data_IF_778811257787
#
_entry.id   IF_778811257787
#
_cell.length_a   1.000
_cell.length_b   1.000
_cell.length_c   1.000
_cell.angle_alpha   90.00
_cell.angle_beta   90.00
_cell.angle_gamma   90.00
#
_symmetry.space_group_name_H-M   'P 1'
#
loop_
_entity.id
_entity.type
_entity.pdbx_description
1 polymer ?
#
# COMPACT_ATOMS: atom_id res chain seq x y z
N UNK A 1 10.31 3.59 20.82
CA UNK A 1 9.36 2.46 20.69
C UNK A 1 10.42 1.34 21.62
N UNK A 2 9.51 0.42 22.50
CA UNK A 2 9.94 -0.20 22.99
C UNK A 2 11.17 -1.55 22.22
N UNK A 3 9.82 -1.83 21.29
CA UNK A 3 10.60 -2.78 20.19
C UNK A 3 12.26 -2.34 19.32
N UNK A 4 12.21 -0.86 18.69
CA UNK A 4 13.32 -0.70 18.35
C UNK A 4 14.48 -0.51 19.28
N UNK A 5 14.45 -0.03 20.57
CA UNK A 5 15.39 -0.14 22.00
C UNK A 5 15.49 -2.00 21.78
N UNK A 6 14.94 -2.70 22.34
CA UNK A 6 15.18 -3.95 22.24
C UNK A 6 16.47 -4.80 20.78
N UNK A 7 15.79 -4.16 19.89
CA UNK A 7 16.92 -4.77 18.78
C UNK A 7 17.68 -4.28 18.49
N UNK A 8 17.95 -2.63 18.56
CA UNK A 8 19.18 -2.12 18.85
C UNK A 8 19.74 -2.67 20.21
N UNK A 9 20.16 -2.98 21.31
CA UNK A 9 20.51 -3.69 22.06
C UNK A 9 20.74 -4.82 21.56
N UNK A 10 20.28 -5.62 21.03
CA UNK A 10 20.42 -6.85 20.45
C UNK A 10 21.50 -6.92 19.27
N UNK A 11 21.68 -5.41 18.91
CA UNK A 11 22.86 -5.45 17.52
C UNK A 11 21.88 -6.00 16.35
N UNK A 12 20.85 -5.80 16.09
CA UNK A 12 20.48 -6.23 14.73
C UNK A 12 20.68 -5.46 13.53
N UNK A 13 20.56 -5.44 12.59
CA UNK A 13 21.17 -4.88 11.58
C UNK A 13 20.14 -3.85 11.02
N UNK A 14 19.95 -2.59 10.66
CA UNK A 14 19.08 -1.56 10.58
C UNK A 14 17.80 -1.89 9.80
N UNK A 15 18.10 -2.30 8.86
CA UNK A 15 16.77 -2.67 7.24
C UNK A 15 16.02 -3.85 8.61
N UNK A 16 16.60 -5.07 9.21
CA UNK A 16 15.72 -6.15 9.84
C UNK A 16 14.88 -5.16 11.10
N UNK A 17 15.51 -4.27 11.65
CA UNK A 17 14.99 -3.41 12.60
C UNK A 17 13.87 -2.77 12.50
N UNK A 18 14.20 -1.78 11.27
CA UNK A 18 13.11 -1.12 10.79
C UNK A 18 11.78 -1.89 10.24
N UNK A 19 12.28 -2.98 9.68
CA UNK A 19 11.03 -4.02 9.11
C UNK A 19 10.29 -4.27 9.91
N UNK A 20 11.14 -4.79 11.53
CA UNK A 20 10.13 -5.53 12.59
C UNK A 20 9.51 -4.52 13.22
N UNK A 21 10.13 -3.39 13.26
CA UNK A 21 9.21 -2.21 14.02
C UNK A 21 7.97 -1.66 12.81
N UNK A 22 8.04 -1.81 11.77
CA UNK A 22 6.79 -1.38 10.90
C UNK A 22 5.73 -2.63 11.40
N UNK A 23 5.99 -4.01 11.51
CA UNK A 23 5.35 -5.31 11.50
C UNK A 23 4.34 -5.43 12.86
N UNK A 24 5.32 -4.58 13.53
CA UNK A 24 5.06 -4.35 15.07
C UNK A 24 3.91 -3.44 15.68
N UNK A 25 3.93 -2.08 14.33
CA UNK A 25 3.38 -1.25 14.16
C UNK A 25 1.68 -1.68 13.77
N UNK A 26 1.87 -2.31 12.72
CA UNK A 26 0.77 -2.77 11.91
C UNK A 26 -0.28 -3.60 12.85
N UNK A 27 0.59 -4.86 13.53
CA UNK A 27 0.03 -5.98 13.91
C UNK A 27 -1.24 -6.18 14.45
N UNK A 28 -1.53 -5.12 14.64
CA UNK A 28 -3.58 -4.83 15.10
C UNK A 28 -4.16 -4.21 14.08
N UNK A 29 -3.56 -3.84 13.52
CA UNK A 29 -4.34 -3.42 12.22
C UNK A 29 -5.54 -4.01 11.73
N UNK A 30 -6.25 -3.29 11.68
CA UNK A 30 -7.72 -3.42 10.69
C UNK A 30 -7.76 -3.68 9.36
N UNK A 31 -7.55 -5.36 8.77
CA UNK A 31 -7.73 -5.17 7.08
C UNK A 31 -9.37 -5.38 6.78
N UNK A 32 -9.69 -4.77 5.85
CA UNK A 32 -10.75 -4.80 4.96
C UNK A 32 -10.34 -6.05 3.41
N UNK A 33 -11.59 -6.44 3.27
CA UNK A 33 -11.28 -7.45 2.13
C UNK A 33 -12.02 -6.27 0.76
N UNK A 34 -11.19 -6.86 -0.41
CA UNK A 34 -11.22 -5.73 -1.50
C UNK A 34 -9.56 -5.61 -1.91
N UNK A 35 -9.52 -5.63 -3.75
CA UNK A 35 -8.29 -5.32 -4.33
C UNK A 35 -8.02 -3.56 -3.96
N UNK A 36 -8.61 -2.75 -3.67
CA UNK A 36 -8.74 -1.15 -3.67
C UNK A 36 -7.74 -1.25 -1.71
N UNK A 37 -8.36 -1.98 -0.88
CA UNK A 37 -7.31 -1.55 0.21
C UNK A 37 -5.90 -2.31 0.11
N UNK A 38 -6.06 -3.69 -0.55
CA UNK A 38 -4.79 -4.48 -0.90
C UNK A 38 -4.16 -3.75 -1.38
N UNK A 39 -4.35 -2.97 -2.39
CA UNK A 39 -3.59 -2.04 -3.09
C UNK A 39 -2.80 -1.19 -2.57
N UNK A 40 -3.84 -0.31 -1.54
CA UNK A 40 -3.17 0.60 -0.89
C UNK A 40 -2.14 0.13 0.51
N UNK A 41 -2.31 -1.16 1.19
CA UNK A 41 -1.39 -1.39 1.78
C UNK A 41 -0.19 -2.38 0.92
N UNK A 42 -0.06 -2.65 -0.50
CA UNK A 42 1.11 -2.52 -1.22
C UNK A 42 1.59 -1.53 -1.30
N UNK A 43 1.08 -0.33 -1.95
CA UNK A 43 1.93 1.29 -1.92
C UNK A 43 2.75 1.54 -0.60
N UNK A 44 2.03 1.40 0.45
CA UNK A 44 2.53 1.53 1.36
C UNK A 44 3.71 1.15 2.68
N UNK A 45 3.75 -0.38 2.36
CA UNK A 45 4.55 -1.16 3.23
C UNK A 45 5.46 -2.03 2.09
N UNK A 46 4.57 -2.11 0.57
CA UNK A 46 5.15 -3.31 -0.45
C UNK A 46 4.96 -4.82 -0.08
N UNK A 47 5.02 -5.55 -1.47
CA UNK A 47 4.61 -6.61 -1.77
C UNK A 47 4.97 -7.94 0.29
N UNK A 48 6.58 -7.58 0.04
CA UNK A 48 7.43 -8.52 0.92
C UNK A 48 6.96 -8.14 2.38
N UNK A 49 6.83 -7.03 2.70
CA UNK A 49 6.24 -6.76 3.83
C UNK A 49 4.49 -6.98 4.45
N UNK A 50 4.19 -6.69 3.58
CA UNK A 50 2.75 -6.98 3.46
C UNK A 50 2.07 -8.85 3.65
N UNK A 51 2.86 -9.70 3.02
CA UNK A 51 3.17 -10.84 3.12
C UNK A 51 3.45 -11.72 4.59
N UNK A 52 4.78 -10.72 5.29
CA UNK A 52 5.26 -10.78 6.04
C UNK A 52 3.89 -10.88 7.58
N UNK A 53 3.00 -9.32 7.48
CA UNK A 53 2.11 -8.87 7.66
C UNK A 53 1.19 -9.62 7.96
N UNK A 54 0.92 -10.11 7.03
CA UNK A 54 -0.08 -11.12 7.04
C UNK A 54 0.14 -12.47 7.49
N UNK A 55 0.80 -13.00 7.15
CA UNK A 55 1.76 -14.02 8.21
C UNK A 55 1.59 -13.89 9.90
N UNK A 56 1.99 -12.51 10.60
CA UNK A 56 1.96 -12.76 11.80
C UNK A 56 0.80 -12.37 12.50
N UNK A 57 -0.25 -11.85 11.38
CA UNK A 57 -2.38 -11.52 11.68
C UNK A 57 -2.80 -12.93 11.90
N UNK A 58 -1.90 -13.74 10.96
CA UNK A 58 -2.75 -15.38 11.27
C UNK A 58 -2.01 -16.10 12.23
N UNK A 59 -0.79 -16.06 12.57
CA UNK A 59 0.11 -16.78 13.85
C UNK A 59 -0.80 -15.46 14.91
N UNK A 60 -1.28 -14.82 15.28
CA UNK A 60 -1.90 -13.79 16.63
C UNK A 60 -3.06 -14.34 16.34
N UNK A 61 -3.91 -14.62 15.05
CA UNK A 61 -5.68 -15.35 15.21
C UNK A 61 -5.21 -16.72 15.69
N UNK A 62 -4.61 -17.70 15.19
CA UNK A 62 -4.29 -18.79 15.59
C UNK A 62 -3.83 -18.97 17.48
N UNK A 63 -2.67 -17.96 17.82
CA UNK A 63 -2.75 -18.09 19.23
C UNK A 63 -3.97 -17.66 19.94
N UNK A 64 -4.96 -17.33 19.53
CA UNK A 64 -6.36 -16.60 20.23
C UNK A 64 -7.33 -17.81 20.31
N UNK A 65 -7.78 -18.53 21.11
CA UNK A 65 -8.50 -19.60 21.02
C UNK A 65 -9.89 -18.73 21.29
N UNK A 66 -10.32 -18.49 20.16
CA UNK A 66 -11.74 -17.79 20.35
C UNK A 66 -13.04 -18.31 19.32
N UNK A 67 -14.40 -17.94 19.67
CA UNK A 67 -15.65 -18.76 18.70
C UNK A 67 -15.42 -18.07 17.68
N UNK A 68 -14.60 -16.82 17.15
CA UNK A 68 -14.88 -16.29 15.82
C UNK A 68 -13.25 -16.41 14.88
N UNK A 69 -12.21 -17.42 15.89
CA UNK A 69 -11.10 -17.77 15.35
C UNK A 69 -11.26 -18.36 13.58
N UNK A 70 -12.26 -19.30 13.91
CA UNK A 70 -12.00 -19.37 11.92
C UNK A 70 -12.81 -18.31 10.88
N UNK A 71 -13.66 -17.56 11.68
CA UNK A 71 -14.15 -16.52 10.64
C UNK A 71 -12.65 -15.55 9.98
N UNK A 72 -11.94 -15.28 10.99
CA UNK A 72 -11.08 -14.39 11.00
C UNK A 72 -9.83 -14.98 10.10
N UNK A 73 -8.81 -16.17 10.20
CA UNK A 73 -8.42 -16.91 9.50
C UNK A 73 -9.21 -16.85 8.19
N UNK A 74 -11.04 -17.52 7.47
CA UNK A 74 -11.17 -17.09 6.37
C UNK A 74 -10.56 -16.04 5.50
N UNK A 75 -11.32 -14.91 6.68
CA UNK A 75 -10.67 -13.06 6.15
C UNK A 75 -9.43 -13.07 5.74
N UNK A 76 -8.62 -13.44 6.27
CA UNK A 76 -7.35 -13.40 5.98
C UNK A 76 -6.66 -14.46 4.84
N UNK A 77 -7.09 -15.46 4.80
CA UNK A 77 -7.18 -16.18 3.54
C UNK A 77 -7.74 -15.43 2.35
N UNK A 78 -8.86 -15.33 2.32
CA UNK A 78 -9.33 -14.13 1.01
C UNK A 78 -8.80 -13.11 0.77
N UNK A 79 -7.92 -11.98 1.52
CA UNK A 79 -6.98 -11.19 1.65
C UNK A 79 -5.98 -11.15 0.55
N UNK A 80 -5.33 -12.77 1.06
CA UNK A 80 -4.29 -13.48 0.44
C UNK A 80 -4.40 -13.67 -1.05
N UNK A 81 -5.92 -14.52 -1.45
CA UNK A 81 -6.20 -14.19 -2.65
C UNK A 81 -5.96 -13.23 -3.74
N UNK A 82 -6.98 -12.28 -3.17
CA UNK A 82 -7.59 -11.12 -3.62
C UNK A 82 -6.04 -10.93 -4.28
N UNK A 83 -4.67 -10.47 -3.07
CA UNK A 83 -3.22 -10.34 -3.23
C UNK A 83 -2.15 -10.45 -4.49
N UNK A 84 -2.89 -12.33 -4.39
CA UNK A 84 -2.55 -12.75 -6.16
C UNK A 84 -3.46 -12.25 -6.77
N UNK A 85 -4.34 -11.88 -6.60
CA UNK A 85 -5.10 -11.77 -8.24
C UNK A 85 -4.52 -10.31 -8.33
N UNK A 86 -4.14 -9.10 -7.58
CA UNK A 86 -3.42 -8.33 -7.72
C UNK A 86 -2.44 -7.90 -8.42
N UNK A 87 -1.41 -8.78 -8.13
CA UNK A 87 -0.36 -9.39 -8.48
C UNK A 87 -0.08 -10.04 -10.00
N UNK A 88 -0.67 -10.39 -10.23
CA UNK A 88 -1.03 -11.46 -11.46
C UNK A 88 -1.46 -10.76 -12.95
N UNK A 89 -2.59 -9.62 -12.29
CA UNK A 89 -3.36 -9.15 -13.22
C UNK A 89 -2.27 -7.89 -13.52
N UNK A 90 -1.20 -7.70 -12.95
CA UNK A 90 -0.34 -6.50 -13.06
C UNK A 90 -0.66 -4.72 -12.88
N UNK A 91 -1.66 -4.83 -11.85
CA UNK A 91 -2.60 -3.85 -11.77
C UNK A 91 -1.76 -2.94 -10.91
N UNK A 92 -2.16 -1.84 -11.39
CA UNK A 92 -1.59 -0.26 -10.78
C UNK A 92 -1.79 0.01 -9.19
N UNK A 93 -0.76 -0.04 -8.10
CA UNK A 93 -0.52 -0.33 -7.16
C UNK A 93 0.19 0.90 -6.50
N UNK A 94 1.29 1.71 -6.92
CA UNK A 94 2.05 2.48 -6.95
C UNK A 94 2.64 3.39 -7.79
N UNK A 95 3.00 4.69 -7.69
CA UNK A 95 3.47 5.60 -8.68
C UNK A 95 4.26 5.41 -9.40
N UNK A 96 5.36 4.10 -9.61
CA UNK A 96 5.96 3.53 -10.74
C UNK A 96 4.86 3.12 -11.71
N UNK A 97 3.95 2.32 -11.42
CA UNK A 97 2.94 1.70 -12.24
C UNK A 97 1.95 2.69 -13.02
N UNK A 98 2.03 4.03 -12.41
CA UNK A 98 1.01 5.01 -13.00
C UNK A 98 1.22 5.80 -14.70
N UNK A 99 0.62 5.81 -15.47
CA UNK A 99 0.81 6.23 -16.69
C UNK A 99 1.35 7.75 -16.91
N UNK A 100 1.66 8.13 -16.27
CA UNK A 100 1.72 9.46 -15.88
C UNK A 100 3.25 9.85 -14.68
N UNK A 101 3.91 10.78 -14.80
CA UNK A 101 5.04 11.10 -13.97
C UNK A 101 5.26 12.64 -13.73
N UNK A 102 6.42 13.45 -12.98
CA UNK A 102 6.55 14.19 -12.01
C UNK A 102 7.03 15.29 -13.96
N UNK A 103 7.58 14.28 -15.00
CA UNK A 103 8.05 15.01 -16.52
C UNK A 103 6.43 15.51 -16.75
N UNK A 104 5.41 14.95 -17.20
CA UNK A 104 4.27 14.84 -17.71
C UNK A 104 3.67 16.21 -17.13
N UNK A 105 3.85 15.62 -15.64
CA UNK A 105 2.93 17.35 -14.92
C UNK A 105 3.66 18.62 -15.35
N UNK A 106 4.91 18.53 -15.26
CA UNK A 106 5.91 20.13 -15.49
C UNK A 106 5.43 20.10 -16.93
N UNK A 107 5.55 19.43 -18.47
CA UNK A 107 5.19 19.71 -19.50
C UNK A 107 3.57 20.41 -19.64
N UNK A 108 2.80 20.03 -19.05
CA UNK A 108 1.78 20.81 -18.53
C UNK A 108 1.27 22.33 -18.11
N UNK A 109 2.70 22.06 -17.47
CA UNK A 109 2.63 23.83 -16.37
C UNK A 109 3.13 23.47 -15.33
N UNK A 110 2.53 22.52 -14.70
CA UNK A 110 2.75 22.23 -12.76
C UNK A 110 4.55 22.72 -13.00
N UNK A 111 5.04 23.87 -11.45
CA UNK A 111 5.97 23.73 -11.58
C UNK A 111 6.23 22.78 -10.20
N UNK A 112 8.19 22.56 -10.63
CA UNK A 112 8.56 21.65 -9.63
C UNK A 112 8.63 21.98 -8.60
N UNK A 113 8.52 20.99 -7.45
CA UNK A 113 8.36 20.94 -5.99
C UNK A 113 7.16 20.08 -5.17
N UNK A 114 6.63 20.17 -4.03
CA UNK A 114 5.65 19.24 -3.55
C UNK A 114 4.29 19.57 -4.11
N UNK A 115 4.01 20.19 -4.82
CA UNK A 115 2.73 19.79 -5.14
C UNK A 115 2.71 18.72 -6.42
N UNK A 116 3.72 18.50 -7.30
CA UNK A 116 3.53 17.67 -8.57
C UNK A 116 4.16 15.82 -7.74
N UNK A 117 4.20 16.00 -6.09
CA UNK A 117 4.08 14.76 -5.44
C UNK A 117 2.71 14.80 -4.64
N UNK A 118 1.70 15.12 -4.69
CA UNK A 118 0.66 15.95 -3.93
C UNK A 118 -0.55 15.62 -5.41
N UNK A 119 -0.27 15.74 -6.54
CA UNK A 119 -1.14 15.60 -7.69
C UNK A 119 -0.91 14.34 -8.08
N UNK A 120 0.75 13.99 -8.47
CA UNK A 120 0.43 12.14 -8.54
C UNK A 120 0.07 11.37 -7.41
N UNK A 121 0.31 11.39 -6.11
CA UNK A 121 -0.55 10.55 -5.20
C UNK A 121 -2.08 10.55 -5.14
N UNK A 122 -2.53 12.19 -5.71
CA UNK A 122 -4.06 12.48 -5.84
C UNK A 122 -4.42 11.34 -6.99
N UNK A 123 -3.79 11.01 -8.39
CA UNK A 123 -3.94 10.49 -9.63
C UNK A 123 -3.75 9.33 -9.18
N UNK A 124 -2.94 8.69 -8.42
CA UNK A 124 -2.69 7.30 -8.09
C UNK A 124 -3.92 6.76 -7.37
N UNK A 125 -4.07 7.67 -5.83
CA UNK A 125 -5.44 7.08 -5.27
C UNK A 125 -6.70 7.13 -6.26
N UNK A 126 -6.84 7.65 -7.34
CA UNK A 126 -8.18 7.20 -7.86
C UNK A 126 -8.44 6.52 -8.79
N UNK A 127 -7.00 6.03 -9.45
CA UNK A 127 -6.42 4.69 -10.14
C UNK A 127 -7.01 3.38 -9.38
N UNK A 128 -6.20 3.60 -7.76
CA UNK A 128 -6.23 2.68 -6.63
C UNK A 128 -8.03 2.50 -6.76
N UNK A 129 -8.65 3.68 -6.41
CA UNK A 129 -9.87 3.80 -5.95
C UNK A 129 -10.94 2.66 -7.48
N UNK A 130 -10.58 3.04 -8.86
CA UNK A 130 -11.11 2.76 -9.73
C UNK A 130 -12.11 3.52 -10.38
N UNK A 131 -11.95 5.25 -9.90
CA UNK A 131 -12.24 6.49 -10.13
C UNK A 131 -12.19 6.79 -11.44
N UNK A 132 -10.82 6.12 -11.82
CA UNK A 132 -9.90 6.73 -13.31
C UNK A 132 -9.09 5.46 -13.70
N UNK A 133 -9.30 5.43 -15.00
CA UNK A 133 -8.57 4.24 -15.59
C UNK A 133 -6.71 5.05 -15.73
N UNK A 134 -6.16 3.92 -15.64
CA UNK A 134 -4.72 4.00 -15.50
C UNK A 134 -3.83 4.41 -17.19
N UNK A 135 -4.56 5.67 -17.71
CA UNK A 135 -4.16 5.72 -18.93
C UNK A 135 -3.61 7.31 -19.02
N UNK A 136 -2.40 7.51 -19.78
CA UNK A 136 -1.49 8.65 -19.72
C UNK A 136 -2.66 10.09 -19.74
N UNK A 137 -3.60 9.99 -20.98
CA UNK A 137 -4.05 10.79 -21.72
C UNK A 137 -5.49 11.47 -20.89
N UNK A 138 -6.04 10.18 -19.95
CA UNK A 138 -7.02 10.60 -19.19
C UNK A 138 -6.77 10.86 -17.74
N UNK A 139 -5.20 10.48 -17.37
CA UNK A 139 -4.77 11.16 -16.11
C UNK A 139 -3.90 12.85 -16.31
N UNK A 140 -3.58 13.37 -17.07
CA UNK A 140 -3.27 14.59 -17.94
C UNK A 140 -4.20 15.39 -17.81
N UNK A 141 -5.55 14.96 -18.28
CA UNK A 141 -6.67 15.67 -18.50
C UNK A 141 -6.92 16.22 -17.29
N UNK A 142 -7.49 15.26 -16.33
CA UNK A 142 -7.25 15.50 -14.82
C UNK A 142 -6.65 16.64 -14.60
N UNK A 143 -5.36 16.48 -14.42
CA UNK A 143 -4.12 17.20 -13.81
C UNK A 143 -4.26 18.84 -14.32
N UNK A 144 -4.82 19.04 -16.04
CA UNK A 144 -5.06 19.95 -16.39
C UNK A 144 -6.17 20.94 -16.19
N UNK A 145 -7.04 20.26 -15.93
CA UNK A 145 -8.09 20.90 -15.03
C UNK A 145 -7.88 21.34 -13.77
N UNK A 146 -7.47 20.37 -13.05
CA UNK A 146 -7.04 20.71 -11.59
C UNK A 146 -6.18 21.66 -11.55
N UNK A 147 -4.99 22.30 -12.61
CA UNK A 147 -4.23 23.39 -12.61
C UNK A 147 -4.73 24.70 -12.86
N UNK A 148 -6.10 24.31 -13.74
CA UNK A 148 -6.54 25.37 -14.24
C UNK A 148 -8.23 25.86 -13.70
N UNK A 149 -8.52 25.19 -12.70
CA UNK A 149 -9.76 25.26 -11.46
C UNK A 149 -8.69 25.70 -10.51
#
# INVERSE_FOLDING_TARGET
DMTDKIMKRLRFDNDTREKVVELVYYHDATFEVGKKYIKRWLNKIGEEQFRRLLNVRRADIKAQADMNQETRLQKIDNIGYILEEVLQDEECFSLKDLAVNGRDLITIGYKPGKEIGEVLNNLLDSVISGENINEKEKLLEIAERRLHG
#
